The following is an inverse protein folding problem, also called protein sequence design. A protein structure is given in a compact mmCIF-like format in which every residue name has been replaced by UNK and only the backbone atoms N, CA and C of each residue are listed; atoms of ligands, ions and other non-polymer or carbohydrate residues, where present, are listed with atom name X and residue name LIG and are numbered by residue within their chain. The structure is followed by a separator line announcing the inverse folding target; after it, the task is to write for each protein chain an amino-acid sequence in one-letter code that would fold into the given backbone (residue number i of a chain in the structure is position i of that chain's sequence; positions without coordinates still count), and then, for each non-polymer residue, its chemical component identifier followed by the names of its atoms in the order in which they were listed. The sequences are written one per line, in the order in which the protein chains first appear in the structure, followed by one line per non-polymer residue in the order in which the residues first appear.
data_IF_817478547491
#
_entry.id   IF_817478547491
#
_cell.length_a   1.000
_cell.length_b   1.000
_cell.length_c   1.000
_cell.angle_alpha   90.00
_cell.angle_beta   90.00
_cell.angle_gamma   90.00
#
_symmetry.space_group_name_H-M   'P 1'
#
loop_
_entity.id
_entity.type
_entity.pdbx_description
1 polymer ?
#
# COMPACT_ATOMS: atom_id res chain seq x y z
N UNK A 1 -41.55 -64.29 13.92
CA UNK A 1 -42.01 -63.35 13.27
C UNK A 1 -41.31 -62.11 13.05
N UNK A 2 -40.64 -61.60 12.11
CA UNK A 2 -40.00 -60.39 12.80
C UNK A 2 -39.71 -59.81 11.75
N UNK A 3 -39.89 -58.11 11.94
CA UNK A 3 -39.56 -56.69 11.88
C UNK A 3 -39.25 -56.49 10.38
N UNK A 4 -38.94 -57.09 9.59
CA UNK A 4 -38.76 -56.67 8.05
C UNK A 4 -39.80 -55.89 7.26
N UNK A 5 -41.22 -55.69 7.82
CA UNK A 5 -41.85 -55.57 6.58
C UNK A 5 -42.39 -53.90 7.10
N UNK A 6 -42.18 -53.74 7.77
CA UNK A 6 -42.67 -51.71 8.36
C UNK A 6 -41.65 -50.93 8.19
N UNK A 7 -40.51 -51.28 7.06
CA UNK A 7 -39.95 -49.56 6.63
C UNK A 7 -40.25 -49.43 5.30
N UNK A 8 -40.60 -50.10 4.56
CA UNK A 8 -40.61 -49.56 2.78
C UNK A 8 -42.09 -48.78 2.76
N UNK A 9 -42.71 -48.95 3.97
CA UNK A 9 -44.08 -48.18 3.86
C UNK A 9 -43.68 -46.45 4.21
N UNK A 10 -43.21 -46.41 5.05
CA UNK A 10 -42.47 -45.22 5.63
C UNK A 10 -41.71 -44.02 4.57
N UNK A 11 -40.93 -44.38 3.59
CA UNK A 11 -40.00 -43.58 2.77
C UNK A 11 -41.07 -42.74 1.78
N UNK A 12 -41.93 -43.85 0.90
CA UNK A 12 -42.73 -43.55 0.13
C UNK A 12 -43.90 -42.23 0.58
N UNK A 13 -44.18 -42.17 1.70
CA UNK A 13 -44.85 -41.51 1.92
C UNK A 13 -44.44 -39.94 2.40
N UNK A 14 -42.98 -39.56 2.65
CA UNK A 14 -42.38 -38.62 3.40
C UNK A 14 -41.88 -37.85 1.76
N UNK A 15 -41.79 -38.52 0.59
CA UNK A 15 -41.24 -38.00 -0.46
C UNK A 15 -42.73 -37.14 -1.22
N UNK A 16 -43.70 -37.72 -1.39
CA UNK A 16 -44.64 -37.28 -1.78
C UNK A 16 -45.36 -36.10 -1.43
N UNK A 17 -45.12 -35.71 0.32
CA UNK A 17 -45.50 -34.87 0.76
C UNK A 17 -44.50 -33.70 0.84
N UNK A 18 -43.14 -33.65 0.57
CA UNK A 18 -42.43 -33.01 0.20
C UNK A 18 -42.58 -32.05 -1.20
N UNK A 19 -43.01 -33.28 -1.74
CA UNK A 19 -43.05 -32.42 -3.65
C UNK A 19 -44.36 -31.65 -3.42
N UNK A 20 -45.27 -31.73 -2.64
CA UNK A 20 -46.89 -31.19 -2.60
C UNK A 20 -46.57 -30.01 -1.56
N UNK A 21 -45.62 -29.72 -1.20
CA UNK A 21 -45.48 -28.60 -0.17
C UNK A 21 -45.11 -27.76 -1.16
N UNK A 22 -43.72 -27.58 -1.96
CA UNK A 22 -43.62 -26.79 -3.06
C UNK A 22 -44.47 -26.28 -4.29
N UNK A 23 -45.59 -26.47 -4.33
CA UNK A 23 -46.30 -25.89 -5.56
C UNK A 23 -48.03 -25.30 -4.39
N UNK A 24 -47.88 -25.09 -3.66
CA UNK A 24 -48.92 -23.97 -2.60
C UNK A 24 -48.20 -22.51 -3.41
N UNK A 25 -49.19 -21.84 -4.13
CA UNK A 25 -49.45 -20.66 -4.52
C UNK A 25 -48.72 -18.81 -3.37
N UNK A 26 -48.08 -18.26 -3.49
CA UNK A 26 -47.59 -17.53 -2.33
C UNK A 26 -49.31 -16.38 -1.74
N UNK A 27 -49.53 -17.25 -0.60
CA UNK A 27 -50.63 -16.40 0.00
C UNK A 27 -49.50 -15.33 0.96
N UNK A 28 -50.50 -13.94 -0.01
CA UNK A 28 -49.95 -12.89 1.06
C UNK A 28 -49.72 -13.06 2.49
N UNK A 29 -48.84 -12.65 2.78
CA UNK A 29 -48.56 -12.58 3.97
C UNK A 29 -48.34 -10.61 3.67
N UNK A 30 -49.18 -10.71 4.65
CA UNK A 30 -49.17 -8.70 5.46
C UNK A 30 -48.21 -9.19 5.54
N UNK A 31 -47.19 -7.69 4.88
CA UNK A 31 -45.95 -7.51 5.34
C UNK A 31 -45.69 -7.18 6.87
N UNK A 32 -44.75 -7.55 7.63
CA UNK A 32 -44.78 -7.07 9.16
C UNK A 32 -44.41 -5.85 9.36
N UNK A 33 -45.64 -5.22 10.55
CA UNK A 33 -45.68 -3.69 10.44
C UNK A 33 -44.40 -2.91 10.82
N UNK A 34 -44.11 -2.39 9.34
CA UNK A 34 -42.85 -1.59 9.51
C UNK A 34 -42.98 -1.05 10.89
N UNK A 35 -41.96 -1.30 11.70
CA UNK A 35 -41.79 -0.71 13.04
C UNK A 35 -41.21 0.28 12.45
N UNK A 36 -41.66 1.37 12.75
CA UNK A 36 -40.85 2.98 12.32
C UNK A 36 -39.58 3.01 12.76
N UNK A 37 -38.98 2.81 11.63
CA UNK A 37 -37.61 3.32 12.17
C UNK A 37 -37.54 4.16 12.77
N UNK A 38 -37.87 4.22 14.46
CA UNK A 38 -37.43 5.56 15.24
C UNK A 38 -36.57 6.36 14.13
N UNK A 39 -37.29 7.78 14.34
CA UNK A 39 -36.43 8.75 13.76
C UNK A 39 -35.95 9.15 15.23
N UNK A 40 -35.05 8.27 15.75
CA UNK A 40 -34.45 8.59 16.48
C UNK A 40 -33.20 9.92 16.19
N UNK A 41 -33.31 11.12 16.71
CA UNK A 41 -31.83 11.73 16.23
C UNK A 41 -30.78 10.88 16.73
N UNK A 42 -29.58 10.98 15.46
CA UNK A 42 -28.67 10.08 15.09
C UNK A 42 -28.02 10.71 16.29
N UNK A 43 -27.51 9.88 17.41
CA UNK A 43 -26.70 10.64 18.63
C UNK A 43 -25.26 10.81 18.31
N UNK A 44 -25.55 12.21 18.05
CA UNK A 44 -24.47 12.92 17.08
C UNK A 44 -22.95 13.02 18.27
N UNK A 45 -21.73 12.22 17.88
CA UNK A 45 -21.35 12.64 18.89
C UNK A 45 -20.40 13.66 19.30
N UNK A 46 -19.87 14.68 20.30
CA UNK A 46 -19.49 16.11 19.78
C UNK A 46 -18.19 15.57 20.61
N UNK A 47 -18.05 16.30 19.38
CA UNK A 47 -16.16 15.93 19.46
C UNK A 47 -15.42 17.39 20.01
N UNK A 48 -15.01 17.44 21.35
CA UNK A 48 -14.10 18.60 21.67
C UNK A 48 -13.16 18.94 20.71
N UNK A 49 -12.56 19.94 20.39
CA UNK A 49 -11.04 20.24 19.76
C UNK A 49 -10.41 20.77 21.09
N UNK A 50 -9.43 20.68 21.00
CA UNK A 50 -7.70 20.94 21.86
C UNK A 50 -8.27 20.32 23.42
N UNK A 51 -9.19 18.99 23.36
CA UNK A 51 -9.86 18.00 24.60
C UNK A 51 -8.21 17.55 24.65
N UNK A 52 -8.41 17.16 26.12
CA UNK A 52 -6.97 16.49 26.68
C UNK A 52 -5.82 17.06 26.54
N UNK A 53 -5.20 18.47 25.63
CA UNK A 53 -4.57 19.15 25.60
C UNK A 53 -3.92 20.45 26.87
N UNK A 54 -2.60 20.16 27.14
CA UNK A 54 -1.90 20.75 27.78
C UNK A 54 -1.77 22.04 27.59
N UNK A 55 -1.87 23.15 27.35
CA UNK A 55 -1.70 24.35 26.52
C UNK A 55 -0.87 25.44 27.60
N UNK A 56 -0.86 25.04 28.59
CA UNK A 56 0.30 25.25 29.77
C UNK A 56 1.63 25.25 30.19
N UNK A 57 1.69 23.96 29.03
CA UNK A 57 3.17 24.24 28.94
C UNK A 57 4.58 24.73 27.79
N UNK A 58 5.53 24.74 28.09
CA UNK A 58 6.46 25.89 27.23
C UNK A 58 6.62 25.61 25.46
N UNK A 59 5.67 24.63 24.97
CA UNK A 59 5.95 24.21 23.94
C UNK A 59 5.23 24.96 23.04
N UNK A 60 5.07 25.10 21.79
CA UNK A 60 5.23 25.81 20.51
C UNK A 60 3.31 24.95 19.86
N UNK A 61 1.97 25.66 20.42
CA UNK A 61 0.72 24.58 20.17
C UNK A 61 0.45 25.76 18.61
N UNK A 62 -0.02 25.24 17.64
CA UNK A 62 -0.27 25.53 16.23
C UNK A 62 -1.61 24.60 16.15
N UNK A 63 -2.59 25.21 16.23
CA UNK A 63 -4.30 24.59 15.36
C UNK A 63 -4.30 24.89 13.60
N UNK A 64 -4.26 23.98 13.11
CA UNK A 64 -4.71 24.29 11.71
C UNK A 64 -6.27 23.84 11.56
N UNK A 65 -6.55 25.08 10.92
CA UNK A 65 -8.18 24.69 10.57
C UNK A 65 -8.26 25.06 9.16
N UNK A 66 -8.85 23.51 8.76
CA UNK A 66 -8.88 23.03 7.47
C UNK A 66 -10.08 23.41 6.50
N UNK A 67 -10.34 23.84 5.43
CA UNK A 67 -11.14 24.53 4.22
C UNK A 67 -12.57 24.02 5.51
N UNK A 68 -12.83 22.55 5.87
CA UNK A 68 -14.20 21.82 6.21
C UNK A 68 -14.15 22.90 7.59
N UNK A 69 -13.13 23.60 8.32
CA UNK A 69 -13.65 24.02 9.31
C UNK A 69 -14.03 25.66 9.14
N UNK A 70 -13.01 26.14 7.95
CA UNK A 70 -13.31 27.67 7.61
C UNK A 70 -14.19 28.23 6.57
N UNK A 71 -14.64 26.94 5.67
CA UNK A 71 -15.13 27.82 4.17
C UNK A 71 -14.34 28.53 3.94
N UNK A 72 -13.13 29.04 3.46
CA UNK A 72 -12.48 29.74 2.68
C UNK A 72 -11.06 29.77 2.83
N UNK A 73 -10.60 28.02 3.15
CA UNK A 73 -9.55 27.38 2.78
C UNK A 73 -8.59 27.52 4.35
N UNK A 74 -7.30 27.10 3.64
CA UNK A 74 -6.55 26.66 5.41
C UNK A 74 -5.77 28.12 6.07
N UNK A 75 -6.18 27.33 7.14
CA UNK A 75 -6.31 28.67 8.41
C UNK A 75 -5.13 28.53 9.49
N UNK A 76 -4.57 29.16 10.15
CA UNK A 76 -3.86 28.73 11.43
C UNK A 76 -3.76 29.74 12.49
N UNK A 77 -4.45 29.38 13.79
CA UNK A 77 -4.24 29.80 15.14
C UNK A 77 -2.89 29.42 15.90
N UNK A 78 -2.21 29.84 16.39
CA UNK A 78 -0.97 29.96 17.29
C UNK A 78 -1.13 30.94 17.74
N UNK A 79 -2.04 31.78 18.16
CA UNK A 79 -2.44 32.85 19.49
C UNK A 79 -2.65 31.49 20.82
N UNK A 80 -1.66 31.19 21.57
CA UNK A 80 -2.14 31.16 22.57
C UNK A 80 -3.38 31.07 23.38
N UNK A 81 -3.45 32.43 23.43
CA UNK A 81 -4.91 33.55 24.11
C UNK A 81 -6.13 32.66 24.18
N UNK A 82 -6.13 32.76 22.26
CA UNK A 82 -6.97 32.32 22.10
C UNK A 82 -7.40 30.68 21.70
N UNK A 83 -6.14 29.88 21.63
CA UNK A 83 -6.60 28.49 21.79
C UNK A 83 -7.18 28.48 23.44
N UNK A 84 -6.33 28.47 24.59
CA UNK A 84 -7.13 28.59 25.93
C UNK A 84 -8.56 28.91 25.66
N UNK A 85 -8.75 30.03 25.39
CA UNK A 85 -10.02 30.71 25.44
C UNK A 85 -11.10 29.71 24.85
N UNK A 86 -10.71 28.76 23.81
CA UNK A 86 -11.51 28.03 23.09
C UNK A 86 -11.64 26.37 23.56
N UNK A 87 -10.45 25.93 24.41
CA UNK A 87 -10.17 24.97 25.17
C UNK A 87 -11.52 25.06 25.95
N UNK A 88 -11.79 23.23 25.88
CA UNK A 88 -13.55 23.19 26.58
C UNK A 88 -14.84 23.62 25.74
N UNK A 89 -14.95 24.25 24.90
CA UNK A 89 -15.76 25.60 24.03
C UNK A 89 -15.91 25.35 22.85
N UNK A 90 -14.70 24.74 22.15
CA UNK A 90 -14.28 24.35 20.49
C UNK A 90 -15.06 22.91 20.22
N UNK A 91 -16.20 22.69 19.48
CA UNK A 91 -16.55 21.54 19.19
C UNK A 91 -16.85 21.18 17.51
N UNK A 92 -16.81 20.18 17.16
CA UNK A 92 -17.81 20.04 16.20
C UNK A 92 -18.08 18.42 16.54
N UNK A 93 -19.97 18.30 16.00
CA UNK A 93 -20.94 17.04 16.07
C UNK A 93 -20.71 15.97 14.64
N UNK A 94 -19.84 14.67 15.27
CA UNK A 94 -19.80 14.01 14.17
C UNK A 94 -20.82 12.55 14.44
N UNK A 95 -21.12 11.65 13.13
CA UNK A 95 -22.50 10.71 12.86
C UNK A 95 -20.99 9.48 12.75
N UNK A 96 -20.20 9.22 13.66
CA UNK A 96 -19.74 7.75 13.05
C UNK A 96 -20.04 6.50 13.35
N UNK A 97 -21.50 6.21 13.37
CA UNK A 97 -22.02 5.47 13.01
C UNK A 97 -23.18 5.37 11.45
N UNK A 98 -23.64 6.30 11.12
CA UNK A 98 -23.98 6.44 9.66
C UNK A 98 -22.64 6.19 8.85
N UNK A 99 -21.61 6.52 9.04
CA UNK A 99 -20.46 5.85 8.18
C UNK A 99 -19.87 4.67 8.21
N UNK A 100 -20.29 4.08 9.08
CA UNK A 100 -19.98 2.18 9.33
C UNK A 100 -21.17 1.56 8.31
N UNK A 101 -22.25 2.42 8.52
CA UNK A 101 -24.00 1.88 7.29
C UNK A 101 -23.01 2.20 5.92
N UNK A 102 -22.81 3.55 5.76
CA UNK A 102 -22.10 3.91 4.16
C UNK A 102 -21.46 3.33 3.66
N UNK A 103 -20.21 2.66 4.37
CA UNK A 103 -18.89 2.21 3.82
C UNK A 103 -19.86 0.59 4.08
N UNK A 104 -20.56 -0.07 5.16
CA UNK A 104 -21.27 -1.42 4.64
C UNK A 104 -21.91 -1.16 3.35
N UNK A 105 -22.79 -0.33 3.03
CA UNK A 105 -23.50 -0.13 1.49
C UNK A 105 -22.60 -0.11 0.89
N UNK A 106 -21.65 0.35 0.70
CA UNK A 106 -20.49 0.64 -0.70
C UNK A 106 -19.86 -0.80 -0.64
N UNK A 107 -19.18 -0.89 0.44
CA UNK A 107 -18.94 -2.40 0.06
C UNK A 107 -19.59 -3.67 -0.56
N UNK A 108 -21.17 -3.63 -0.14
CA UNK A 108 -21.97 -4.27 0.02
C UNK A 108 -22.56 -4.02 -1.81
N UNK A 109 -22.50 -2.88 -2.44
CA UNK A 109 -23.32 -2.75 -3.45
C UNK A 109 -22.73 -2.12 -4.57
N UNK A 110 -21.24 -0.87 -4.39
CA UNK A 110 -20.53 -0.19 -4.80
C UNK A 110 -18.80 0.03 -4.80
N UNK A 111 -18.27 -1.17 -5.10
CA UNK A 111 -17.05 -1.25 -5.00
C UNK A 111 -16.02 -0.01 -4.32
N UNK A 112 -14.92 -0.73 -2.88
CA UNK A 112 -15.15 0.55 -2.45
C UNK A 112 -13.92 1.65 -2.69
N UNK A 113 -14.97 2.74 -2.45
CA UNK A 113 -14.17 4.27 -2.57
C UNK A 113 -12.90 4.30 -2.47
N UNK A 114 -11.73 4.59 -3.67
CA UNK A 114 -10.38 4.71 -3.27
C UNK A 114 -10.08 6.06 -2.28
N UNK A 115 -11.00 6.72 -2.10
CA UNK A 115 -11.10 7.64 -0.80
C UNK A 115 -12.00 7.94 0.43
N UNK A 116 -11.27 7.71 1.70
CA UNK A 116 -11.99 7.66 2.37
C UNK A 116 -13.21 9.40 2.41
N UNK A 117 -14.37 9.11 3.19
CA UNK A 117 -15.24 9.76 3.59
C UNK A 117 -14.88 10.67 4.45
N UNK A 118 -13.72 10.46 5.10
CA UNK A 118 -13.79 11.41 6.35
C UNK A 118 -12.72 12.61 5.54
N UNK A 119 -12.92 14.14 6.09
CA UNK A 119 -11.73 14.54 5.62
C UNK A 119 -11.53 15.62 7.06
N UNK A 120 -10.14 16.21 6.71
CA UNK A 120 -9.60 16.64 7.93
C UNK A 120 -10.28 18.32 8.22
N UNK A 121 -10.65 18.30 9.74
CA UNK A 121 -11.34 19.58 10.23
C UNK A 121 -10.30 20.67 10.58
N UNK A 122 -9.60 19.85 11.52
CA UNK A 122 -8.55 20.50 12.46
C UNK A 122 -7.32 19.48 12.49
N UNK A 123 -6.34 20.09 12.54
CA UNK A 123 -5.01 19.52 12.81
C UNK A 123 -4.49 20.16 14.25
N UNK A 124 -3.96 19.36 15.02
CA UNK A 124 -3.11 20.10 16.59
C UNK A 124 -1.73 19.68 15.92
N UNK A 125 -0.87 20.68 15.82
CA UNK A 125 0.43 20.56 16.19
C UNK A 125 1.42 21.24 17.29
N UNK A 126 1.65 19.96 18.25
CA UNK A 126 2.56 20.72 19.60
C UNK A 126 4.58 20.87 19.05
N UNK A 127 5.26 21.57 19.23
CA UNK A 127 6.81 21.59 18.77
C UNK A 127 6.58 20.94 17.28
N UNK A 128 5.77 21.59 16.37
CA UNK A 128 5.43 21.05 14.81
C UNK A 128 5.37 19.20 14.88
N UNK A 129 5.37 18.91 15.89
CA UNK A 129 4.68 17.25 15.98
C UNK A 129 3.26 17.50 15.67
N UNK A 130 2.49 16.42 14.66
CA UNK A 130 0.91 16.42 14.68
C UNK A 130 0.82 15.13 16.27
N UNK A 131 -0.22 15.77 17.21
CA UNK A 131 -0.45 15.37 18.33
C UNK A 131 -2.12 14.58 18.35
N UNK A 132 -2.84 15.80 17.45
CA UNK A 132 -3.96 15.02 17.05
C UNK A 132 -4.97 15.41 15.76
N UNK A 133 -5.11 14.92 14.56
CA UNK A 133 -5.97 15.12 13.72
C UNK A 133 -7.30 14.93 14.18
N UNK A 134 -8.39 15.80 14.03
CA UNK A 134 -9.80 16.02 13.83
C UNK A 134 -10.49 16.22 13.06
N UNK A 135 -11.18 14.58 12.32
CA UNK A 135 -11.76 14.72 11.21
C UNK A 135 -12.97 14.25 11.57
N UNK A 136 -13.63 14.53 10.00
CA UNK A 136 -15.08 14.73 10.08
C UNK A 136 -15.65 14.07 8.81
N UNK A 137 -17.28 13.46 8.64
CA UNK A 137 -17.23 12.84 7.43
C UNK A 137 -17.79 13.93 6.42
N UNK A 138 -17.26 13.97 5.47
CA UNK A 138 -17.66 15.27 4.55
C UNK A 138 -18.78 16.04 4.64
N UNK A 139 -20.20 15.30 4.01
CA UNK A 139 -21.37 15.72 3.46
C UNK A 139 -21.84 16.12 5.79
N UNK A 140 -21.11 15.81 6.43
CA UNK A 140 -21.86 16.44 8.29
C UNK A 140 -20.28 17.53 8.84
N UNK A 141 -19.47 17.85 7.74
CA UNK A 141 -18.31 18.52 8.27
C UNK A 141 -18.70 20.39 7.91
N UNK A 142 -19.25 20.74 6.94
CA UNK A 142 -19.54 21.81 6.36
C UNK A 142 -20.57 22.75 7.63
N UNK A 143 -22.01 21.50 8.15
CA UNK A 143 -22.60 22.40 8.92
C UNK A 143 -23.92 22.78 7.78
N UNK A 144 -23.62 22.63 6.37
CA UNK A 144 -24.39 22.94 5.29
C UNK A 144 -24.80 21.76 4.60
N UNK A 145 -26.23 21.83 3.84
CA UNK A 145 -26.79 21.18 2.98
C UNK A 145 -28.17 20.47 3.37
N UNK A 146 -28.34 19.21 3.09
CA UNK A 146 -29.20 18.15 3.39
C UNK A 146 -29.13 17.85 4.44
N UNK A 147 -28.37 17.34 5.29
CA UNK A 147 -28.07 16.97 6.50
C UNK A 147 -27.71 17.93 7.81
N UNK A 148 -27.11 19.26 7.63
CA UNK A 148 -26.73 20.25 7.89
C UNK A 148 -27.80 20.42 9.36
N UNK A 149 -28.89 19.94 9.26
CA UNK A 149 -29.50 21.14 10.69
C UNK A 149 -29.33 19.79 11.89
N UNK A 150 -28.97 19.10 11.95
CA UNK A 150 -28.42 18.08 13.30
C UNK A 150 -26.61 18.28 13.69
N UNK A 151 -26.20 18.87 12.49
CA UNK A 151 -24.60 19.01 12.81
C UNK A 151 -24.51 20.29 13.50
N UNK A 152 -23.53 20.45 14.44
CA UNK A 152 -23.34 21.66 14.90
C UNK A 152 -21.95 21.96 15.16
N UNK A 153 -21.32 23.09 14.63
CA UNK A 153 -19.87 23.38 14.71
C UNK A 153 -19.92 24.59 15.99
N UNK A 154 -19.16 25.16 17.04
CA UNK A 154 -19.00 26.33 17.30
C UNK A 154 -17.50 25.94 17.56
N UNK A 155 -16.67 26.76 16.58
CA UNK A 155 -14.91 27.05 16.86
C UNK A 155 -14.75 27.79 17.68
N UNK A 156 -15.48 28.72 18.74
CA UNK A 156 -15.44 29.41 19.83
C UNK A 156 -14.32 30.47 19.80
N UNK A 157 -14.24 31.34 18.46
CA UNK A 157 -13.81 32.06 18.08
C UNK A 157 -12.64 32.08 16.84
N UNK A 158 -11.95 31.09 16.78
CA UNK A 158 -10.70 30.40 16.85
C UNK A 158 -10.44 30.60 14.75
N UNK A 159 -11.68 31.22 14.34
CA UNK A 159 -11.81 31.95 12.78
C UNK A 159 -11.06 33.31 13.19
N UNK A 160 -11.71 33.91 13.89
CA UNK A 160 -11.49 35.27 14.03
C UNK A 160 -10.04 35.36 14.44
N UNK A 161 -9.53 34.18 15.30
CA UNK A 161 -8.14 34.49 15.61
C UNK A 161 -6.72 33.66 15.33
N UNK A 162 -7.69 33.75 14.18
CA UNK A 162 -6.33 32.77 12.54
C UNK A 162 -6.18 33.70 11.56
N UNK A 163 -5.12 32.81 11.36
CA UNK A 163 -4.63 33.56 9.80
C UNK A 163 -4.70 32.64 8.86
N UNK A 164 -4.93 32.97 7.27
CA UNK A 164 -4.40 32.34 6.58
C UNK A 164 -3.13 31.54 6.17
N UNK A 165 -3.25 30.53 5.72
CA UNK A 165 -2.54 29.99 5.65
C UNK A 165 -2.30 29.21 4.03
N UNK A 166 -0.81 29.04 3.91
CA UNK A 166 -0.80 28.05 2.53
C UNK A 166 0.53 26.93 3.08
N UNK A 167 -0.26 25.56 2.65
CA UNK A 167 0.70 24.39 2.55
C UNK A 167 2.13 24.44 1.46
N UNK A 168 3.03 24.39 1.67
CA UNK A 168 4.01 24.46 1.02
C UNK A 168 5.12 22.99 1.24
N UNK A 169 6.00 22.48 0.34
CA UNK A 169 6.69 21.46 0.12
C UNK A 169 7.39 21.79 -0.18
N UNK A 170 9.37 21.53 0.33
CA UNK A 170 10.51 21.50 -0.22
C UNK A 170 11.19 20.13 -0.64
N UNK A 171 11.75 19.90 -1.28
CA UNK A 171 12.58 18.24 -1.59
C UNK A 171 13.99 18.59 -1.25
N UNK A 172 15.01 17.56 -1.10
CA UNK A 172 15.88 17.97 -0.83
C UNK A 172 16.75 16.44 -1.20
N UNK A 173 18.04 16.87 -1.88
CA UNK A 173 18.72 15.38 -2.16
C UNK A 173 19.44 14.85 -1.07
N UNK A 174 19.69 15.28 -0.23
CA UNK A 174 20.35 16.04 1.30
C UNK A 174 20.31 15.22 2.28
N UNK A 175 20.18 14.99 3.66
CA UNK A 175 19.77 15.09 5.27
C UNK A 175 20.55 16.55 5.05
N UNK A 176 21.43 16.90 4.98
CA UNK A 176 22.32 17.79 5.60
C UNK A 176 21.55 19.26 5.44
N UNK A 177 21.15 18.91 3.72
CA UNK A 177 20.23 20.22 3.32
C UNK A 177 18.97 20.13 3.73
N UNK A 178 18.28 19.12 3.98
CA UNK A 178 17.50 19.02 4.57
C UNK A 178 17.32 20.10 6.24
N UNK A 179 18.08 19.55 6.43
CA UNK A 179 18.21 19.86 8.38
C UNK A 179 18.68 21.09 8.24
N UNK A 180 19.14 21.68 7.49
CA UNK A 180 19.93 23.27 7.18
C UNK A 180 18.39 23.91 7.45
N UNK A 181 17.72 23.53 6.40
CA UNK A 181 16.26 23.96 5.62
C UNK A 181 15.47 24.24 6.72
N UNK A 182 15.30 22.76 7.31
CA UNK A 182 14.47 22.85 8.73
C UNK A 182 14.26 23.53 9.97
N UNK A 183 16.30 24.32 10.06
CA UNK A 183 16.24 25.14 11.12
C UNK A 183 16.13 26.36 10.70
N UNK A 184 16.14 26.78 9.23
CA UNK A 184 15.84 28.03 8.72
C UNK A 184 14.75 28.48 9.04
N UNK A 185 14.07 27.29 8.53
CA UNK A 185 12.09 27.64 8.72
C UNK A 185 11.92 27.80 10.03
N UNK A 186 12.26 27.01 11.34
CA UNK A 186 11.88 26.54 12.75
C UNK A 186 12.52 28.12 13.09
N UNK A 187 13.28 28.84 12.57
CA UNK A 187 13.13 30.80 13.53
C UNK A 187 12.45 31.68 12.51
N UNK A 188 11.40 30.99 11.42
CA UNK A 188 10.74 32.02 10.53
C UNK A 188 9.21 32.38 11.80
N UNK A 189 9.17 33.51 12.08
CA UNK A 189 7.79 33.61 12.47
C UNK A 189 6.41 33.71 11.98
N UNK A 190 7.02 33.48 10.52
CA UNK A 190 5.49 33.01 9.18
C UNK A 190 5.76 31.75 9.16
N UNK A 191 6.13 30.75 9.32
CA UNK A 191 5.84 29.20 9.70
C UNK A 191 5.66 28.89 10.75
N UNK A 192 4.96 27.62 10.56
CA UNK A 192 4.53 26.37 11.30
C UNK A 192 4.62 25.27 10.64
N UNK A 193 5.97 24.16 10.91
CA UNK A 193 6.49 23.21 10.60
C UNK A 193 5.28 22.36 11.08
N UNK A 194 5.31 21.25 9.76
CA UNK A 194 4.05 20.07 10.09
C UNK A 194 5.05 19.34 10.94
N UNK A 195 4.30 17.92 10.70
CA UNK A 195 5.03 17.00 11.44
C UNK A 195 5.89 16.20 10.42
N UNK A 196 7.08 16.40 10.56
CA UNK A 196 8.67 16.18 10.50
C UNK A 196 8.65 14.53 10.04
N UNK A 197 8.89 14.09 8.20
CA UNK A 197 9.13 12.47 8.38
C UNK A 197 10.20 12.22 9.22
N UNK A 198 10.25 10.75 9.56
CA UNK A 198 11.47 10.46 10.00
C UNK A 198 12.40 10.32 8.69
N UNK A 199 13.00 11.32 9.61
CA UNK A 199 14.37 11.73 8.52
C UNK A 199 15.88 11.28 9.38
N UNK A 200 17.08 10.78 8.69
CA UNK A 200 18.07 10.17 9.28
C UNK A 200 18.40 11.18 10.27
N UNK A 201 19.04 10.69 11.27
CA UNK A 201 19.24 11.91 12.51
C UNK A 201 20.97 12.63 11.85
N UNK A 202 21.13 14.01 12.03
CA UNK A 202 22.06 14.81 11.87
C UNK A 202 23.27 13.67 12.05
N UNK A 203 24.33 14.26 10.79
CA UNK A 203 25.34 13.06 10.11
C UNK A 203 25.29 12.15 9.98
N UNK A 204 24.34 11.78 10.29
CA UNK A 204 24.22 10.05 9.56
C UNK A 204 24.19 9.69 8.10
N UNK A 205 25.01 8.91 7.62
CA UNK A 205 24.71 8.45 6.41
C UNK A 205 23.57 8.27 6.33
N UNK A 206 23.03 9.10 5.07
CA UNK A 206 21.42 9.15 3.94
C UNK A 206 21.56 8.44 2.55
N UNK A 207 21.03 6.93 3.06
CA UNK A 207 20.86 5.87 2.05
C UNK A 207 19.66 6.91 1.23
N UNK A 208 20.24 7.97 0.10
CA UNK A 208 18.98 8.11 -0.49
C UNK A 208 18.84 7.45 -2.33
N UNK A 209 19.61 6.50 -2.79
CA UNK A 209 18.91 5.59 -3.50
C UNK A 209 18.47 4.65 -3.44
N UNK A 210 17.38 3.77 -3.54
CA UNK A 210 16.57 2.01 -3.78
C UNK A 210 17.02 2.09 -4.67
N UNK A 211 18.29 0.73 -5.05
CA UNK A 211 18.36 -0.27 -6.25
C UNK A 211 17.51 -1.36 -6.06
N UNK A 212 16.86 -1.71 -7.17
CA UNK A 212 16.52 -3.00 -7.46
C UNK A 212 17.05 -3.95 -7.92
N UNK A 213 17.26 -4.98 -7.41
CA UNK A 213 18.36 -6.35 -7.78
C UNK A 213 17.29 -7.66 -8.34
N UNK A 214 17.66 -8.12 -9.01
CA UNK A 214 17.01 -9.00 -9.41
C UNK A 214 18.20 -10.47 -9.22
N UNK A 215 18.35 -11.74 -8.54
CA UNK A 215 19.66 -12.21 -8.35
C UNK A 215 19.02 -13.43 -9.28
N UNK A 216 19.39 -13.71 -10.37
CA UNK A 216 18.99 -14.91 -11.23
C UNK A 216 17.65 -15.54 -10.97
N UNK A 217 17.15 -16.02 -11.66
CA UNK A 217 16.20 -16.84 -11.62
C UNK A 217 16.71 -18.49 -11.57
N UNK A 218 15.80 -19.37 -10.25
CA UNK A 218 15.80 -20.85 -10.68
C UNK A 218 14.90 -21.37 -11.66
N UNK A 219 15.26 -21.88 -12.04
CA UNK A 219 14.12 -22.55 -13.01
C UNK A 219 13.87 -24.72 -12.40
N UNK A 220 12.77 -24.33 -12.38
CA UNK A 220 12.02 -25.81 -11.63
C UNK A 220 11.36 -26.71 -12.62
N UNK A 221 10.94 -28.24 -12.53
CA UNK A 221 9.94 -28.44 -12.67
C UNK A 221 8.54 -28.64 -11.58
N UNK A 222 7.01 -28.02 -12.18
CA UNK A 222 6.29 -27.89 -11.17
C UNK A 222 5.73 -29.35 -10.93
N UNK A 223 5.34 -29.21 -9.51
CA UNK A 223 4.17 -30.75 -9.49
C UNK A 223 3.16 -30.58 -10.08
N UNK A 224 1.93 -31.88 -9.90
CA UNK A 224 1.25 -32.16 -10.56
C UNK A 224 0.08 -31.14 -9.96
N UNK A 225 -0.05 -30.28 -9.16
CA UNK A 225 -0.57 -29.09 -8.83
C UNK A 225 -1.00 -27.73 -10.02
N UNK A 226 0.64 -28.01 -10.23
CA UNK A 226 0.78 -26.89 -11.22
C UNK A 226 1.87 -25.58 -10.81
N UNK A 227 1.82 -25.81 -9.55
CA UNK A 227 3.08 -24.74 -9.00
C UNK A 227 4.12 -25.60 -8.90
N UNK A 228 5.31 -24.42 -8.94
CA UNK A 228 6.46 -24.55 -8.32
C UNK A 228 7.31 -24.93 -7.02
N UNK A 229 7.61 -26.15 -6.94
CA UNK A 229 7.81 -26.25 -5.81
C UNK A 229 8.83 -25.08 -4.92
N UNK A 230 8.75 -25.05 -3.80
CA UNK A 230 9.30 -24.02 -2.71
C UNK A 230 11.06 -24.40 -2.52
N UNK A 231 11.59 -23.28 -2.57
CA UNK A 231 13.24 -23.19 -2.12
C UNK A 231 13.54 -22.80 -0.81
N UNK A 232 14.31 -23.06 -0.97
CA UNK A 232 15.43 -22.99 1.28
C UNK A 232 15.51 -21.50 0.59
N UNK A 233 14.43 -20.32 0.53
CA UNK A 233 14.39 -18.70 0.95
C UNK A 233 15.48 -18.21 1.80
N UNK A 234 15.86 -18.67 2.95
CA UNK A 234 16.62 -18.55 3.89
C UNK A 234 17.89 -18.75 3.25
N UNK A 235 18.75 -19.82 2.92
CA UNK A 235 20.09 -20.36 2.10
C UNK A 235 20.10 -19.70 1.45
N UNK A 236 18.81 -19.23 0.37
CA UNK A 236 19.38 -18.93 -0.87
C UNK A 236 19.37 -17.48 -0.44
N UNK A 237 19.26 -16.54 0.10
CA UNK A 237 19.07 -15.40 0.52
C UNK A 237 20.52 -14.98 1.38
N UNK A 238 20.84 -16.15 2.25
CA UNK A 238 22.30 -16.27 2.83
C UNK A 238 23.35 -15.94 1.99
N UNK A 239 23.59 -17.17 0.94
CA UNK A 239 24.06 -17.64 -0.23
C UNK A 239 24.67 -15.83 -0.61
N UNK A 240 23.28 -14.97 -1.33
CA UNK A 240 23.19 -14.03 -2.01
C UNK A 240 24.19 -13.12 -1.53
N UNK A 241 23.27 -12.89 0.14
CA UNK A 241 24.21 -11.91 0.78
C UNK A 241 25.47 -12.11 1.10
N UNK A 242 25.85 -13.32 1.00
CA UNK A 242 27.21 -13.87 1.73
C UNK A 242 28.64 -13.16 0.51
N UNK A 243 27.61 -13.41 -0.80
CA UNK A 243 28.78 -13.21 -2.13
C UNK A 243 28.60 -11.21 -2.27
N UNK A 244 27.45 -10.93 -2.14
CA UNK A 244 27.77 -9.27 -2.26
C UNK A 244 28.41 -8.84 -1.07
N UNK A 245 27.94 -8.87 0.22
CA UNK A 245 28.97 -8.69 1.24
C UNK A 245 30.67 -8.40 1.02
N UNK A 246 31.09 -10.00 0.21
CA UNK A 246 32.64 -10.55 -0.31
C UNK A 246 33.04 -9.42 -1.72
N UNK A 247 31.77 -9.40 -2.68
CA UNK A 247 32.53 -8.16 -3.68
C UNK A 247 32.09 -6.45 -3.17
N UNK A 248 31.08 -6.02 -2.91
CA UNK A 248 30.86 -4.97 -2.42
C UNK A 248 30.73 -4.94 -0.32
N UNK A 249 31.98 -5.18 -0.13
CA UNK A 249 32.12 -4.60 1.39
C UNK A 249 31.42 -3.88 2.18
N UNK A 250 30.45 -3.96 2.79
CA UNK A 250 29.41 -2.48 3.53
C UNK A 250 30.84 -2.21 4.40
N UNK A 251 31.64 -1.16 3.72
CA UNK A 251 32.45 0.10 4.36
C UNK A 251 31.39 1.00 4.91
N UNK A 252 31.80 1.04 6.10
CA UNK A 252 30.83 2.53 7.41
C UNK A 252 28.91 2.90 6.92
N UNK A 253 28.42 1.81 6.96
CA UNK A 253 27.17 1.91 6.61
C UNK A 253 27.05 2.73 5.10
N UNK A 254 27.40 2.31 4.10
CA UNK A 254 27.28 2.75 2.65
C UNK A 254 25.88 2.38 1.65
N UNK A 255 25.39 1.04 2.39
CA UNK A 255 24.09 0.02 2.12
C UNK A 255 23.63 -0.42 3.01
N UNK A 256 22.20 -0.80 2.77
CA UNK A 256 21.39 -1.55 3.63
C UNK A 256 20.52 -2.69 2.96
N UNK A 257 20.29 -3.74 3.28
CA UNK A 257 19.18 -5.17 2.30
C UNK A 257 18.14 -4.80 2.91
N UNK A 258 17.03 -4.61 1.91
CA UNK A 258 15.76 -4.90 2.62
C UNK A 258 15.37 -6.22 2.66
N UNK A 259 14.37 -6.97 2.37
CA UNK A 259 13.62 -8.45 2.43
C UNK A 259 14.11 -8.82 0.91
N UNK A 260 14.34 -10.02 0.70
CA UNK A 260 14.26 -11.03 -0.49
C UNK A 260 12.95 -10.95 -0.28
N UNK A 261 12.81 -10.83 -1.68
CA UNK A 261 11.01 -11.42 -1.98
C UNK A 261 11.19 -12.34 -2.87
N UNK A 262 10.29 -13.31 -2.80
CA UNK A 262 10.55 -14.50 -3.96
C UNK A 262 9.20 -14.47 -5.03
N UNK A 263 9.21 -14.20 -6.04
CA UNK A 263 7.82 -14.59 -7.28
C UNK A 263 8.04 -16.12 -7.56
N UNK A 264 7.05 -16.84 -7.33
CA UNK A 264 6.87 -17.94 -7.89
C UNK A 264 6.41 -17.64 -9.10
N UNK A 265 6.37 -18.13 -10.47
CA UNK A 265 5.87 -18.26 -11.83
C UNK A 265 5.73 -19.55 -12.03
N UNK A 266 4.19 -19.75 -12.12
CA UNK A 266 3.57 -21.06 -13.06
C UNK A 266 2.95 -20.15 -14.04
N UNK A 267 3.53 -20.77 -15.61
CA UNK A 267 2.93 -20.59 -16.52
C UNK A 267 2.14 -21.87 -17.10
N UNK A 268 0.80 -21.75 -16.90
CA UNK A 268 -0.43 -23.01 -17.31
C UNK A 268 -0.50 -23.00 -18.25
N UNK A 269 0.30 -22.03 -19.49
CA UNK A 269 0.21 -22.55 -20.84
C UNK A 269 1.56 -22.78 -21.53
N UNK A 270 2.30 -23.12 -20.12
CA UNK A 270 4.16 -23.09 -20.42
C UNK A 270 5.04 -21.71 -21.65
N UNK A 271 5.98 -22.27 -20.52
CA UNK A 271 7.08 -21.03 -21.32
C UNK A 271 7.39 -21.37 -22.85
N UNK A 272 7.72 -19.90 -23.43
CA UNK A 272 7.72 -20.38 -24.79
C UNK A 272 8.95 -20.51 -25.56
N UNK A 273 9.25 -21.40 -26.23
CA UNK A 273 10.23 -21.90 -27.17
C UNK A 273 10.81 -21.34 -27.87
N UNK A 274 11.57 -20.67 -27.63
CA UNK A 274 12.10 -19.57 -28.81
C UNK A 274 13.63 -19.76 -29.18
N UNK A 275 14.12 -19.57 -30.08
CA UNK A 275 16.04 -19.21 -31.10
C UNK A 275 16.59 -18.11 -30.17
N UNK A 276 18.09 -18.59 -30.49
CA UNK A 276 18.86 -17.51 -29.60
C UNK A 276 18.81 -16.15 -29.69
N UNK A 277 18.39 -15.46 -30.72
CA UNK A 277 18.17 -14.27 -30.98
C UNK A 277 16.57 -13.92 -30.67
N UNK A 278 15.44 -15.03 -30.05
CA UNK A 278 14.51 -14.77 -29.71
C UNK A 278 13.25 -14.76 -30.22
N UNK A 279 13.37 -15.43 -31.69
CA UNK A 279 12.05 -16.09 -32.75
C UNK A 279 11.49 -17.05 -31.95
N UNK A 280 10.03 -17.09 -31.91
CA UNK A 280 9.38 -17.90 -31.37
C UNK A 280 9.27 -19.30 -32.20
N UNK A 281 9.80 -20.67 -31.48
CA UNK A 281 9.46 -21.53 -32.75
C UNK A 281 7.79 -21.92 -32.45
N UNK A 282 7.45 -22.06 -33.89
CA UNK A 282 6.34 -22.41 -34.05
C UNK A 282 5.87 -23.46 -35.06
N UNK A 283 4.46 -24.23 -34.76
CA UNK A 283 4.06 -25.42 -35.28
C UNK A 283 2.67 -24.71 -36.20
N UNK A 284 2.62 -24.54 -37.30
CA UNK A 284 1.82 -23.64 -37.77
C UNK A 284 2.30 -22.22 -37.70
N UNK A 285 0.70 -22.02 -37.06
CA UNK A 285 0.11 -20.03 -36.82
C UNK A 285 0.84 -20.16 -34.98
N UNK A 286 1.04 -21.75 -33.99
CA UNK A 286 0.86 -21.79 -32.94
C UNK A 286 2.27 -21.65 -32.03
N UNK A 287 2.62 -20.78 -31.32
CA UNK A 287 3.84 -21.05 -30.74
C UNK A 287 3.71 -22.48 -29.81
N UNK A 288 5.17 -23.41 -29.74
CA UNK A 288 4.95 -24.48 -29.19
C UNK A 288 5.94 -23.55 -28.03
N UNK A 289 5.42 -24.33 -26.78
CA UNK A 289 5.50 -24.42 -25.50
C UNK A 289 6.11 -25.36 -24.98
N UNK A 290 6.81 -25.11 -24.10
CA UNK A 290 7.40 -25.98 -22.43
C UNK A 290 6.51 -25.95 -21.39
N UNK A 291 5.36 -27.23 -21.35
CA UNK A 291 4.85 -27.27 -20.08
C UNK A 291 5.63 -28.23 -18.89
N UNK A 292 5.36 -27.77 -17.79
CA UNK A 292 5.50 -28.54 -16.67
C UNK A 292 6.84 -27.91 -16.26
N UNK A 293 6.99 -26.49 -15.99
CA UNK A 293 8.62 -25.71 -15.69
C UNK A 293 7.71 -24.39 -15.17
N UNK A 294 8.35 -24.27 -13.94
CA UNK A 294 8.16 -22.78 -13.34
C UNK A 294 9.12 -22.13 -12.91
N UNK A 295 9.57 -20.96 -12.40
CA UNK A 295 10.35 -20.12 -12.18
C UNK A 295 10.29 -19.54 -10.63
N UNK A 296 11.35 -19.70 -9.66
CA UNK A 296 11.32 -18.93 -8.57
C UNK A 296 12.46 -17.57 -9.01
N UNK A 297 11.43 -16.18 -8.77
CA UNK A 297 12.16 -15.22 -9.24
C UNK A 297 12.60 -14.49 -7.67
N UNK A 298 13.82 -14.51 -7.37
CA UNK A 298 14.45 -13.59 -5.96
C UNK A 298 14.31 -11.56 -6.99
N UNK A 299 13.91 -11.39 -5.68
CA UNK A 299 13.89 -9.41 -5.76
C UNK A 299 14.46 -8.96 -4.77
N UNK A 300 15.70 -8.36 -4.42
CA UNK A 300 15.86 -7.72 -3.53
C UNK A 300 16.28 -6.02 -3.88
N UNK A 301 15.91 -5.62 -2.66
CA UNK A 301 15.42 -3.92 -2.52
C UNK A 301 16.93 -3.41 -1.86
N UNK A 302 18.26 -2.81 -2.26
CA UNK A 302 18.65 -2.31 -1.77
C UNK A 302 18.65 -0.68 -1.42
N UNK A 303 18.58 -0.01 -0.38
CA UNK A 303 19.09 0.95 0.50
C UNK A 303 20.95 1.61 0.49
N UNK A 304 21.02 2.36 -0.58
CA UNK A 304 22.44 2.96 -0.42
C UNK A 304 22.71 4.22 -0.64
N UNK A 305 23.68 4.79 -0.29
CA UNK A 305 24.48 5.67 -0.55
C UNK A 305 24.46 6.25 -1.94
N UNK A 306 24.55 7.18 -2.81
CA UNK A 306 24.91 7.56 -4.13
C UNK A 306 26.44 7.39 -4.59
N UNK A 307 27.30 6.94 -3.78
CA UNK A 307 28.14 6.39 -3.90
C UNK A 307 28.16 4.91 -4.30
N UNK A 308 27.70 4.32 -3.71
CA UNK A 308 27.28 2.94 -3.57
C UNK A 308 26.79 2.65 -4.90
N UNK A 309 25.40 3.55 -5.14
CA UNK A 309 24.75 3.51 -6.18
C UNK A 309 25.18 3.74 -7.47
N UNK A 310 26.28 4.74 -7.72
CA UNK A 310 26.91 5.08 -9.04
C UNK A 310 28.09 3.79 -8.71
N UNK A 311 29.09 2.81 -8.12
CA UNK A 311 29.45 1.68 -8.02
C UNK A 311 29.06 0.52 -8.68
N UNK A 312 27.19 0.14 -8.40
CA UNK A 312 26.80 -0.64 -8.45
C UNK A 312 25.97 -0.69 -9.96
N UNK A 313 25.98 0.75 -10.59
CA UNK A 313 24.95 0.92 -11.62
C UNK A 313 26.52 1.38 -12.74
N UNK A 314 27.63 1.54 -12.42
CA UNK A 314 28.83 0.44 -13.01
C UNK A 314 28.41 0.14 -13.87
N UNK A 315 28.93 -0.16 -15.78
CA UNK A 315 29.01 -1.01 -16.63
C UNK A 315 30.11 -2.24 -16.37
N UNK A 316 29.11 -3.71 -15.78
CA UNK A 316 29.86 -4.68 -15.37
C UNK A 316 30.34 -4.58 -13.86
N UNK A 317 29.82 -4.01 -13.21
CA UNK A 317 29.81 -4.03 -11.66
C UNK A 317 29.51 -5.51 -11.18
N UNK A 318 27.84 -5.63 -11.89
CA UNK A 318 27.56 -7.26 -11.31
C UNK A 318 28.36 -8.32 -11.62
N UNK A 319 29.03 -8.08 -12.61
CA UNK A 319 29.23 -9.14 -13.12
C UNK A 319 30.57 -9.98 -12.13
N UNK A 320 31.04 -9.71 -11.24
CA UNK A 320 31.89 -10.46 -10.04
C UNK A 320 31.10 -10.85 -9.00
N UNK A 321 29.75 -10.67 -9.25
CA UNK A 321 29.04 -11.39 -8.76
C UNK A 321 28.86 -13.40 -9.33
N UNK A 322 28.74 -14.14 -8.49
CA UNK A 322 28.81 -15.33 -8.71
C UNK A 322 26.87 -15.59 -9.58
N UNK A 323 26.84 -16.55 -9.99
CA UNK A 323 25.87 -17.08 -11.25
C UNK A 323 24.61 -17.61 -9.73
N UNK A 324 23.82 -16.86 -9.35
CA UNK A 324 22.54 -17.44 -8.64
C UNK A 324 21.51 -18.30 -8.68
N UNK A 325 21.04 -18.10 -10.48
CA UNK A 325 20.03 -19.05 -10.95
C UNK A 325 20.61 -19.99 -11.25
N UNK A 326 20.10 -21.46 -11.41
CA UNK A 326 20.18 -22.94 -11.75
C UNK A 326 19.26 -23.12 -12.88
N UNK A 327 19.99 -23.60 -13.91
CA UNK A 327 19.04 -24.13 -14.77
C UNK A 327 19.19 -25.38 -14.76
N UNK A 328 18.44 -26.46 -14.41
CA UNK A 328 18.43 -27.73 -14.37
C UNK A 328 19.05 -28.43 -15.33
N UNK A 329 19.71 -29.55 -15.44
CA UNK A 329 19.91 -30.31 -16.71
C UNK A 329 18.83 -30.50 -17.66
N UNK A 330 17.76 -31.31 -16.52
CA UNK A 330 16.83 -31.66 -17.60
C UNK A 330 15.95 -30.92 -18.24
N UNK A 331 16.10 -29.91 -18.29
CA UNK A 331 15.43 -28.74 -18.80
C UNK A 331 15.62 -28.23 -20.38
N UNK A 332 17.21 -28.90 -20.66
CA UNK A 332 17.86 -28.82 -22.31
C UNK A 332 17.21 -30.25 -23.02
N UNK A 333 17.20 -31.33 -22.04
CA UNK A 333 16.60 -32.20 -22.57
C UNK A 333 15.09 -32.32 -22.66
N UNK A 334 14.42 -31.43 -21.80
CA UNK A 334 13.16 -31.41 -22.26
C UNK A 334 12.91 -30.44 -23.76
N UNK A 335 13.28 -29.32 -23.63
CA UNK A 335 13.55 -28.52 -24.60
C UNK A 335 13.65 -29.37 -25.84
N UNK A 336 14.91 -30.15 -26.14
CA UNK A 336 15.31 -30.68 -27.43
C UNK A 336 14.57 -31.83 -27.56
N UNK A 337 13.85 -32.57 -26.25
CA UNK A 337 12.62 -33.51 -26.90
C UNK A 337 11.75 -32.80 -27.09
N UNK A 338 11.08 -31.73 -27.12
CA UNK A 338 9.84 -30.79 -27.52
C UNK A 338 10.22 -30.54 -28.49
N UNK A 339 11.30 -29.60 -29.24
CA UNK A 339 11.66 -29.41 -30.56
C UNK A 339 11.49 -30.80 -31.19
N UNK A 340 12.22 -31.86 -31.07
CA UNK A 340 12.46 -33.02 -31.90
C UNK A 340 11.04 -33.81 -32.54
N UNK A 341 9.71 -33.37 -31.29
CA UNK A 341 9.02 -34.09 -31.34
C UNK A 341 7.78 -33.07 -32.46
N UNK A 342 7.97 -31.55 -32.62
CA UNK A 342 7.57 -30.30 -33.07
C UNK A 342 8.05 -30.23 -34.09
N UNK A 343 9.51 -30.73 -34.64
CA UNK A 343 10.12 -30.34 -35.80
C UNK A 343 10.71 -31.87 -36.83
N UNK A 344 10.55 -32.44 -36.21
CA UNK A 344 10.63 -33.55 -36.77
C UNK A 344 12.14 -34.16 -36.48
N UNK A 345 13.04 -33.43 -36.09
CA UNK A 345 14.26 -33.20 -36.47
C UNK A 345 15.01 -32.96 -34.40
N UNK A 346 15.76 -33.74 -34.07
CA UNK A 346 16.47 -33.08 -32.86
C UNK A 346 17.72 -32.04 -33.28
N UNK A 347 17.32 -30.71 -32.55
CA UNK A 347 18.30 -30.08 -32.81
C UNK A 347 18.97 -29.50 -31.05
N UNK A 348 19.82 -30.13 -30.68
CA UNK A 348 20.62 -30.23 -29.24
C UNK A 348 21.14 -28.14 -29.22
N UNK A 349 20.69 -28.01 -28.25
CA UNK A 349 21.01 -26.41 -27.58
C UNK A 349 20.57 -25.32 -28.64
N UNK A 350 20.10 -25.85 -29.90
CA UNK A 350 19.46 -24.61 -30.71
C UNK A 350 18.17 -23.56 -30.12
N UNK A 351 17.91 -23.98 -29.11
CA UNK A 351 16.60 -22.97 -28.82
C UNK A 351 16.54 -23.14 -27.05
N UNK A 352 15.82 -22.21 -26.51
CA UNK A 352 16.04 -22.09 -24.98
C UNK A 352 14.06 -21.46 -25.01
N UNK A 353 14.04 -21.41 -23.32
CA UNK A 353 12.56 -20.93 -23.21
C UNK A 353 13.14 -18.77 -23.10
N UNK A 354 11.89 -18.53 -23.63
CA UNK A 354 11.67 -16.97 -23.35
C UNK A 354 11.29 -16.90 -22.05
N UNK A 355 11.99 -16.22 -20.77
CA UNK A 355 11.71 -15.76 -19.73
C UNK A 355 12.37 -13.91 -19.75
N UNK A 356 11.66 -13.32 -18.81
CA UNK A 356 11.59 -12.48 -18.93
C UNK A 356 12.73 -11.96 -17.59
N UNK A 357 13.35 -12.85 -17.49
CA UNK A 357 15.02 -12.80 -16.17
C UNK A 357 15.27 -13.42 -16.63
N UNK A 358 16.75 -12.95 -16.72
CA UNK A 358 18.06 -13.28 -16.62
C UNK A 358 18.30 -14.81 -15.40
N UNK A 359 18.06 -16.01 -16.72
CA UNK A 359 18.95 -17.31 -15.85
C UNK A 359 20.20 -16.79 -15.43
N UNK A 360 20.59 -17.22 -14.10
CA UNK A 360 22.50 -17.08 -13.77
C UNK A 360 22.54 -15.73 -13.51
N UNK A 361 22.02 -14.61 -13.69
CA UNK A 361 22.98 -13.61 -13.77
C UNK A 361 21.80 -12.69 -12.89
N UNK A 362 22.89 -12.10 -12.05
CA UNK A 362 22.12 -10.71 -11.05
C UNK A 362 22.28 -9.49 -12.38
N UNK A 363 21.19 -8.99 -11.94
CA UNK A 363 20.58 -7.82 -13.10
C UNK A 363 20.36 -6.31 -12.32
N UNK A 364 20.22 -5.47 -12.34
CA UNK A 364 19.46 -4.20 -12.07
C UNK A 364 18.43 -4.23 -12.69
N UNK A 365 17.03 -3.86 -11.83
CA UNK A 365 15.74 -3.98 -12.63
C UNK A 365 15.65 -2.27 -12.24
N UNK A 366 16.21 -1.20 -11.17
CA UNK A 366 16.43 0.10 -11.38
C UNK A 366 16.94 0.44 -10.05
N UNK A 367 16.92 1.91 -10.25
CA UNK A 367 17.42 3.08 -9.43
C UNK A 367 16.68 3.95 -9.26
N UNK A 368 15.89 4.87 -7.80
CA UNK A 368 14.84 5.09 -7.35
C UNK A 368 16.23 5.87 -6.56
N UNK A 369 16.13 7.59 -7.06
CA UNK A 369 16.50 8.30 -5.78
C UNK A 369 15.13 8.71 -4.52
N UNK A 370 15.86 8.74 -3.43
CA UNK A 370 14.78 8.68 -2.68
C UNK A 370 14.51 10.58 -1.79
N UNK A 371 13.84 11.38 -2.50
CA UNK A 371 14.22 12.99 -2.00
C UNK A 371 13.51 12.75 -0.54
N UNK A 372 14.11 13.28 0.67
CA UNK A 372 13.64 13.92 1.51
C UNK A 372 12.89 15.43 1.47
N UNK A 373 11.85 15.42 1.77
CA UNK A 373 10.56 16.30 1.79
C UNK A 373 10.16 17.18 3.27
N UNK A 374 9.77 18.12 3.45
CA UNK A 374 10.06 19.33 4.62
C UNK A 374 8.77 19.87 4.02
N UNK A 375 7.49 19.26 4.46
CA UNK A 375 5.91 19.70 4.54
C UNK A 375 6.35 20.78 5.90
N UNK A 376 5.70 22.04 5.52
CA UNK A 376 5.54 23.06 6.56
C UNK A 376 4.28 24.20 5.76
N UNK A 377 3.79 25.07 6.64
CA UNK A 377 2.58 25.89 6.50
C UNK A 377 3.16 27.20 6.88
N UNK A 378 3.24 28.05 5.72
CA UNK A 378 3.45 29.52 5.66
C UNK A 378 1.80 30.11 5.95
N UNK A 379 2.20 31.27 7.22
CA UNK A 379 1.28 32.07 7.28
C UNK A 379 0.95 33.19 6.75
N UNK A 380 -0.17 33.14 5.82
CA UNK A 380 0.18 34.59 4.77
C UNK A 380 0.24 36.18 5.49
N UNK A 381 0.65 36.74 5.36
CA UNK A 381 0.32 38.28 5.70
C UNK A 381 -0.80 39.05 5.01
N UNK A 382 -1.56 39.20 5.95
CA UNK A 382 -3.02 40.03 6.13
C UNK A 382 -2.83 41.33 4.12
N UNK A 383 -3.26 41.00 3.45
CA UNK A 383 -3.18 42.12 2.63
C UNK A 383 -3.97 43.33 2.94
N UNK A 384 -3.24 44.56 2.86
CA UNK A 384 -3.22 46.00 4.03
C UNK A 384 -4.26 46.65 3.25
#
# INVERSE_FOLDING_TARGET
MSKTGKIALLGGALFCAALIAMIAEPKEREAPPVTEISSGEADLDRIMLLGGVDLDANAQVALLLHEMATGEGLRIVTDRSALKAAQGKAYYTDDPGAQTRLTLMSILFLSPPGTSPRVPMATLLVDGAEVAQYTCFSLHCSGEGQYGAHHRRDLAGLIAASRPATSKHVFFDTADAAWAAHDALAARADVVLAPRPEWPARGAPYLDHRIYMRPGAMLMPVGDDGAPPRIDEAAFEARFRAAFLDTFPQGDASYRFGRMQFDYLSNALGWRVVTPDGTPLTVGAEPVRLPGWGAAQPRVTLRATREMADRLTAPGALDALPEFGEEPPELAADIDALVARATGAPCPSCYRIEMDASAGRTTLSGVEQVQLYLPYYLIEKEAP
#
